data_IF_837722062203
#
_entry.id   IF_837722062203
#
_cell.length_a   1.000
_cell.length_b   1.000
_cell.length_c   1.000
_cell.angle_alpha   90.00
_cell.angle_beta   90.00
_cell.angle_gamma   90.00
#
_symmetry.space_group_name_H-M   'P 1'
#
loop_
_entity.id
_entity.type
_entity.pdbx_description
1 polymer ?
#
# COMPACT_ATOMS: atom_id res chain seq x y z
N UNK A 1 -9.87 10.63 -22.94
CA UNK A 1 -9.14 11.37 -22.09
C UNK A 1 -9.07 10.24 -21.08
N UNK A 2 -7.52 9.48 -20.56
CA UNK A 2 -7.47 8.72 -19.39
C UNK A 2 -7.54 9.23 -18.43
N UNK A 3 -8.53 8.71 -17.13
CA UNK A 3 -8.69 9.74 -16.20
C UNK A 3 -7.11 9.45 -15.84
N UNK A 4 -6.88 10.64 -14.24
CA UNK A 4 -5.86 10.12 -13.53
C UNK A 4 -6.22 8.58 -12.77
N UNK A 5 -5.22 7.69 -12.13
CA UNK A 5 -5.79 6.58 -11.15
C UNK A 5 -6.07 6.94 -9.96
N UNK A 6 -6.69 6.69 -9.19
CA UNK A 6 -7.21 6.84 -7.97
C UNK A 6 -5.94 5.97 -7.25
N UNK A 7 -5.35 7.03 -6.48
CA UNK A 7 -4.19 6.81 -5.96
C UNK A 7 -4.67 6.03 -4.45
N UNK A 8 -4.32 4.94 -4.01
CA UNK A 8 -4.93 4.15 -2.65
C UNK A 8 -3.49 3.74 -1.55
N UNK A 9 -4.01 3.70 -0.30
CA UNK A 9 -3.47 3.72 0.42
C UNK A 9 -3.36 3.00 1.49
N UNK A 10 -2.93 1.46 1.52
CA UNK A 10 -3.26 0.46 2.83
C UNK A 10 -2.15 0.79 4.30
N UNK A 11 -3.65 1.08 5.33
CA UNK A 11 -2.91 0.86 6.49
C UNK A 11 -2.84 -0.79 7.20
N UNK A 12 -1.77 -0.62 7.09
CA UNK A 12 -1.12 -2.19 8.33
C UNK A 12 -1.41 -3.39 7.47
N UNK A 13 -0.43 -3.97 7.41
CA UNK A 13 -0.40 -5.97 6.82
C UNK A 13 -0.43 -6.73 7.75
N UNK A 14 -0.97 -6.32 8.81
CA UNK A 14 -1.13 -7.13 10.32
C UNK A 14 -1.81 -8.61 9.90
N UNK A 15 -2.79 -8.66 9.08
CA UNK A 15 -3.80 -9.54 8.98
C UNK A 15 -3.37 -9.72 7.21
N UNK A 16 -4.43 -11.02 6.81
CA UNK A 16 -4.24 -11.37 5.61
C UNK A 16 -5.19 -10.84 4.72
N UNK A 17 -5.92 -9.51 5.51
CA UNK A 17 -6.92 -8.94 4.36
C UNK A 17 -5.94 -7.81 3.47
N UNK A 18 -5.12 -7.20 4.41
CA UNK A 18 -4.64 -6.42 3.43
C UNK A 18 -4.24 -7.34 2.09
N UNK A 19 -3.68 -8.20 2.35
CA UNK A 19 -3.24 -9.44 0.94
C UNK A 19 -4.02 -9.25 -0.02
N UNK A 20 -5.57 -9.36 0.35
CA UNK A 20 -6.44 -9.57 -0.38
C UNK A 20 -7.27 -8.44 -0.73
N UNK A 21 -7.08 -7.21 -0.57
CA UNK A 21 -7.10 -5.87 -1.02
C UNK A 21 -6.01 -4.91 -1.89
N UNK A 22 -4.85 -6.21 -1.58
CA UNK A 22 -3.84 -5.12 -2.19
C UNK A 22 -4.08 -6.15 -3.76
N UNK A 23 -4.93 -7.66 -3.81
CA UNK A 23 -4.90 -8.46 -4.66
C UNK A 23 -5.73 -7.66 -5.84
N UNK A 24 -7.83 -7.71 -4.89
CA UNK A 24 -8.39 -7.11 -5.82
C UNK A 24 -7.98 -5.61 -6.09
N UNK A 25 -7.11 -5.01 -5.65
CA UNK A 25 -6.67 -3.47 -6.66
C UNK A 25 -5.70 -3.53 -7.45
N UNK A 26 -4.83 -4.82 -7.55
CA UNK A 26 -4.81 -4.98 -8.90
C UNK A 26 -5.35 -5.33 -10.22
N UNK A 27 -6.60 -5.63 -9.85
CA UNK A 27 -7.60 -6.24 -10.91
C UNK A 27 -8.23 -4.85 -11.40
N UNK A 28 -8.11 -3.50 -10.93
CA UNK A 28 -8.92 -2.78 -11.19
C UNK A 28 -7.81 -1.69 -11.65
N UNK A 29 -8.10 -1.44 -13.55
CA UNK A 29 -7.63 -0.55 -14.29
C UNK A 29 -7.02 0.81 -13.52
N UNK A 30 -8.33 1.44 -13.28
CA UNK A 30 -8.39 2.97 -12.53
C UNK A 30 -7.86 2.91 -11.15
N UNK A 31 -7.49 1.98 -10.68
CA UNK A 31 -6.74 1.87 -9.17
C UNK A 31 -5.43 1.79 -9.17
N UNK A 32 -4.51 2.50 -8.02
CA UNK A 32 -2.67 2.51 -7.80
C UNK A 32 -3.10 2.37 -6.43
N UNK A 33 -2.02 1.47 -5.85
CA UNK A 33 -1.44 1.80 -4.46
C UNK A 33 -0.24 2.19 -4.65
N UNK A 34 -0.79 3.40 -4.01
CA UNK A 34 0.54 4.39 -4.18
C UNK A 34 1.54 4.70 -2.29
N UNK A 35 0.25 3.85 -1.65
CA UNK A 35 1.52 4.29 0.19
C UNK A 35 0.73 2.89 0.63
N UNK A 36 1.86 2.75 1.59
CA UNK A 36 1.50 1.77 2.71
C UNK A 36 1.88 2.18 4.43
N UNK A 37 0.75 2.07 5.15
CA UNK A 37 1.61 2.50 6.49
C UNK A 37 1.93 1.42 7.07
N UNK A 38 2.83 1.05 7.40
CA UNK A 38 3.22 0.47 8.84
C UNK A 38 3.58 0.14 9.78
N UNK A 39 3.28 0.48 11.21
CA UNK A 39 4.05 0.00 12.16
C UNK A 39 5.23 -0.63 12.84
N UNK A 40 4.83 -1.78 12.32
CA UNK A 40 5.76 -2.75 12.47
C UNK A 40 7.38 -3.05 11.80
N UNK A 41 8.49 -2.72 12.68
CA UNK A 41 9.41 -2.93 11.78
C UNK A 41 9.95 -3.87 10.90
N UNK A 42 9.98 -4.94 11.73
CA UNK A 42 9.85 -6.19 10.66
C UNK A 42 8.81 -6.66 9.50
N UNK A 43 7.71 -6.43 9.67
CA UNK A 43 6.77 -6.38 8.50
C UNK A 43 6.79 -5.26 7.62
N UNK A 44 7.72 -4.31 7.98
CA UNK A 44 7.75 -2.39 7.04
C UNK A 44 9.22 -3.45 6.50
N UNK A 45 9.88 -3.72 7.06
CA UNK A 45 11.52 -4.23 5.85
C UNK A 45 10.63 -5.21 5.20
N UNK A 46 10.03 -6.07 5.45
CA UNK A 46 9.77 -7.06 4.43
C UNK A 46 8.36 -6.39 2.79
N UNK A 47 7.84 -5.25 3.32
CA UNK A 47 6.79 -4.77 2.26
C UNK A 47 8.29 -3.71 1.33
N UNK A 48 8.92 -3.05 2.18
CA UNK A 48 10.00 -2.36 1.59
C UNK A 48 10.80 -2.76 0.37
N UNK A 49 11.18 -4.32 0.79
CA UNK A 49 11.89 -5.29 -0.25
C UNK A 49 10.67 -5.84 -1.03
N UNK A 50 9.82 -6.22 -0.88
CA UNK A 50 8.57 -6.56 -1.49
C UNK A 50 7.93 -5.31 -2.87
N UNK A 51 7.88 -4.25 -2.40
CA UNK A 51 7.07 -3.09 -3.03
C UNK A 51 8.37 -1.96 -3.36
N UNK A 52 9.50 -1.96 -3.48
CA UNK A 52 10.60 -0.93 -3.61
C UNK A 52 10.35 -0.07 -4.52
N UNK A 53 9.45 0.44 -4.78
CA UNK A 53 8.76 1.26 -5.54
C UNK A 53 7.67 2.39 -4.90
N UNK A 54 7.23 1.72 -4.14
CA UNK A 54 5.73 2.16 -2.91
C UNK A 54 6.61 2.94 -1.64
N UNK A 55 5.95 4.27 -1.47
CA UNK A 55 5.92 4.94 -0.58
C UNK A 55 5.41 4.08 0.91
N UNK A 56 6.34 3.96 1.73
CA UNK A 56 5.76 3.24 2.97
C UNK A 56 6.33 4.16 4.50
N UNK A 57 5.52 4.35 4.82
CA UNK A 57 5.63 5.13 6.44
C UNK A 57 5.51 3.98 7.21
N UNK A 58 6.16 4.60 8.64
CA UNK A 58 6.21 4.44 9.79
C UNK A 58 4.91 4.70 10.72
N UNK A 59 5.14 5.89 10.31
CA UNK A 59 4.31 7.11 10.99
C UNK A 59 2.70 7.39 10.24
N UNK A 60 1.72 7.50 10.53
CA UNK A 60 0.15 7.04 9.85
C UNK A 60 -0.08 8.65 9.21
N UNK A 61 0.42 9.73 10.04
CA UNK A 61 0.13 11.18 9.90
C UNK A 61 1.02 11.81 8.53
N UNK A 62 2.39 10.93 8.56
CA UNK A 62 3.24 11.17 7.15
C UNK A 62 2.58 10.76 6.00
N UNK A 63 1.98 9.99 6.41
CA UNK A 63 1.45 8.89 5.11
C UNK A 63 0.31 9.86 4.59
N UNK A 64 -0.67 10.62 5.33
CA UNK A 64 -1.78 11.48 5.17
C UNK A 64 -1.63 12.68 4.59
#
# INVERSE_FOLDING_TARGET
>A
MMNDPLKIGIVSFAHMHAWSYLRALSEIEEGELSAIFEEDPERRRALESRFPDIAIYSDLREML
#
